data_IF_414152460553
#
_entry.id   IF_414152460553
#
_cell.length_a   1.000
_cell.length_b   1.000
_cell.length_c   1.000
_cell.angle_alpha   90.00
_cell.angle_beta   90.00
_cell.angle_gamma   90.00
#
_symmetry.space_group_name_H-M   'P 1'
#
loop_
_entity.id
_entity.type
_entity.pdbx_description
1 polymer ?
#
# COMPACT_ATOMS: atom_id res chain seq x y z
N UNK A 1 26.32 -41.06 36.43
CA UNK A 1 26.72 -40.57 34.68
C UNK A 1 25.27 -40.66 34.03
N UNK A 2 24.12 -39.65 33.63
CA UNK A 2 23.40 -39.14 32.69
C UNK A 2 22.88 -38.19 32.63
N UNK A 3 23.24 -37.69 31.62
CA UNK A 3 23.10 -36.21 31.29
C UNK A 3 21.47 -36.25 30.44
N UNK A 4 21.09 -35.37 31.13
CA UNK A 4 19.59 -35.40 30.44
C UNK A 4 19.75 -33.94 29.40
N UNK A 5 19.45 -34.01 28.05
CA UNK A 5 19.47 -32.83 27.29
C UNK A 5 18.08 -32.16 27.51
N UNK A 6 18.21 -30.91 28.09
CA UNK A 6 17.33 -30.22 28.01
C UNK A 6 17.34 -29.81 25.83
N UNK A 7 16.20 -30.75 25.69
CA UNK A 7 15.69 -29.69 24.61
C UNK A 7 14.98 -28.19 24.57
N UNK A 8 15.46 -27.22 24.43
CA UNK A 8 14.97 -26.03 24.37
C UNK A 8 13.96 -25.76 22.96
N UNK A 9 12.58 -26.06 23.03
CA UNK A 9 11.54 -25.84 22.08
C UNK A 9 11.38 -24.00 22.19
N UNK A 10 12.26 -23.08 21.60
CA UNK A 10 11.99 -21.76 21.59
C UNK A 10 10.30 -21.96 20.25
N UNK A 11 9.48 -21.63 21.56
CA UNK A 11 7.94 -21.04 20.93
C UNK A 11 8.09 -19.61 20.74
N UNK A 12 7.73 -19.48 19.49
CA UNK A 12 8.26 -18.54 18.30
C UNK A 12 7.71 -17.10 19.08
N UNK A 13 7.05 -16.89 20.06
CA UNK A 13 6.72 -15.77 20.88
C UNK A 13 7.54 -15.50 21.88
N UNK A 14 8.99 -14.93 21.81
CA UNK A 14 9.81 -14.00 22.56
C UNK A 14 9.68 -12.32 22.82
N UNK A 15 8.87 -12.37 23.93
CA UNK A 15 7.92 -11.01 24.51
C UNK A 15 8.81 -11.28 26.28
N UNK A 16 10.09 -10.95 26.38
CA UNK A 16 10.66 -10.68 27.64
C UNK A 16 9.56 -9.95 28.27
N UNK A 17 8.79 -10.49 29.32
CA UNK A 17 8.39 -9.99 30.44
C UNK A 17 9.22 -9.79 31.56
N UNK A 18 9.33 -8.74 32.00
CA UNK A 18 10.14 -8.10 33.34
C UNK A 18 8.33 -8.54 34.29
N UNK A 19 9.25 -9.50 35.09
CA UNK A 19 8.53 -10.13 36.54
C UNK A 19 8.62 -9.05 37.30
N UNK A 20 7.71 -8.37 38.03
CA UNK A 20 7.71 -7.88 38.96
C UNK A 20 6.47 -8.38 40.30
N UNK A 21 7.15 -8.96 40.84
CA UNK A 21 6.15 -9.71 41.81
C UNK A 21 5.35 -8.48 42.99
N UNK A 22 4.34 -8.89 43.30
CA UNK A 22 3.74 -8.73 44.13
C UNK A 22 2.28 -9.56 44.55
N UNK A 23 2.24 -9.55 45.68
CA UNK A 23 0.92 -10.36 46.25
C UNK A 23 0.62 -9.90 47.06
N UNK A 24 -1.43 -10.54 46.77
CA UNK A 24 -2.49 -10.30 47.83
C UNK A 24 -3.10 -9.35 48.64
N UNK A 25 -4.37 -9.47 48.83
CA UNK A 25 -5.40 -10.71 49.15
C UNK A 25 -6.99 -10.05 47.87
N UNK A 26 -7.65 -11.09 48.55
CA UNK A 26 -8.95 -11.16 48.10
C UNK A 26 -9.58 -10.31 49.01
N UNK A 27 -10.77 -9.68 48.65
CA UNK A 27 -11.83 -9.70 49.66
C UNK A 27 -13.22 -8.73 48.77
N UNK A 28 -14.29 -9.36 48.83
CA UNK A 28 -15.67 -8.39 48.79
C UNK A 28 -16.56 -9.08 47.20
N UNK A 29 -17.90 -9.14 47.59
CA UNK A 29 -18.77 -9.72 46.27
C UNK A 29 -19.17 -8.42 45.42
N UNK A 30 -20.10 -8.56 44.54
CA UNK A 30 -20.17 -7.51 43.26
C UNK A 30 -21.89 -6.51 43.47
N UNK A 31 -21.74 -5.88 43.22
CA UNK A 31 -22.47 -4.46 42.78
C UNK A 31 -23.34 -4.99 41.49
N UNK A 32 -24.83 -4.96 41.38
CA UNK A 32 -25.79 -4.61 40.64
C UNK A 32 -25.94 -4.02 39.96
N UNK A 33 -25.86 -3.80 38.38
CA UNK A 33 -26.62 -2.93 37.55
C UNK A 33 -27.20 -3.73 36.39
N UNK A 34 -28.55 -3.46 36.42
CA UNK A 34 -29.52 -3.96 35.44
C UNK A 34 -29.25 -3.08 33.99
N UNK A 35 -28.79 -3.48 32.69
CA UNK A 35 -30.13 -3.43 31.97
C UNK A 35 -29.79 -3.50 30.56
N UNK A 36 -30.58 -4.72 29.71
CA UNK A 36 -30.58 -4.52 28.31
C UNK A 36 -29.70 -5.22 27.30
N UNK A 37 -30.09 -6.22 27.29
CA UNK A 37 -30.18 -6.53 25.78
C UNK A 37 -28.95 -7.11 24.88
N UNK A 38 -28.31 -8.27 25.59
CA UNK A 38 -28.30 -9.27 24.66
C UNK A 38 -27.93 -10.71 25.18
N UNK A 39 -29.15 -11.49 24.66
CA UNK A 39 -29.16 -12.97 25.17
C UNK A 39 -27.48 -13.93 24.85
N UNK A 40 -27.04 -14.89 25.70
CA UNK A 40 -25.93 -15.23 25.40
C UNK A 40 -26.54 -17.04 24.67
N UNK A 41 -25.90 -16.95 23.37
CA UNK A 41 -25.76 -18.05 22.45
C UNK A 41 -25.51 -19.29 23.13
N UNK A 42 -25.94 -19.95 23.77
CA UNK A 42 -25.43 -21.68 24.07
C UNK A 42 -24.55 -21.97 23.05
N UNK A 43 -23.61 -22.74 23.56
CA UNK A 43 -22.81 -23.61 22.26
C UNK A 43 -23.86 -24.66 21.94
N UNK A 44 -23.91 -24.63 20.93
CA UNK A 44 -24.67 -26.00 20.48
C UNK A 44 -24.24 -27.34 20.78
N UNK A 45 -24.58 -28.10 22.02
CA UNK A 45 -24.35 -29.66 21.85
C UNK A 45 -24.66 -30.99 21.12
N UNK A 46 -24.08 -31.61 20.06
CA UNK A 46 -24.61 -32.18 19.08
C UNK A 46 -24.82 -33.84 20.02
N UNK A 47 -24.95 -34.13 21.42
CA UNK A 47 -25.74 -34.75 21.79
C UNK A 47 -26.84 -34.44 22.20
N UNK A 48 -27.46 -33.27 22.39
CA UNK A 48 -28.87 -33.33 22.86
C UNK A 48 -30.25 -33.49 22.37
N UNK A 49 -30.47 -35.07 22.74
CA UNK A 49 -31.57 -35.52 22.84
C UNK A 49 -32.51 -35.20 23.42
N UNK A 50 -33.18 -34.71 23.66
CA UNK A 50 -34.51 -34.23 24.39
C UNK A 50 -35.12 -35.41 24.56
N UNK A 51 -35.54 -36.22 25.55
CA UNK A 51 -35.77 -37.16 25.75
C UNK A 51 -37.40 -36.77 26.02
N UNK A 52 -38.50 -37.21 25.22
CA UNK A 52 -40.28 -37.03 25.62
C UNK A 52 -40.24 -37.35 27.01
N UNK A 53 -40.85 -36.66 27.75
CA UNK A 53 -41.68 -37.78 29.36
C UNK A 53 -42.42 -38.61 28.86
N UNK A 54 -42.90 -38.92 27.61
CA UNK A 54 -44.25 -40.23 27.38
C UNK A 54 -44.10 -41.68 27.02
N UNK A 55 -42.47 -42.30 26.61
CA UNK A 55 -41.30 -43.03 26.42
C UNK A 55 -40.72 -43.46 27.55
N UNK A 56 -40.61 -44.76 28.12
CA UNK A 56 -39.58 -45.27 29.21
C UNK A 56 -38.81 -45.66 28.26
N UNK A 57 -37.07 -45.86 28.42
CA UNK A 57 -36.52 -46.46 27.72
C UNK A 57 -36.47 -48.49 27.55
N UNK A 58 -36.00 -49.15 26.33
CA UNK A 58 -36.51 -50.64 26.51
C UNK A 58 -35.50 -50.80 27.12
N UNK A 59 -36.14 -52.08 27.87
CA UNK A 59 -34.83 -53.35 29.09
C UNK A 59 -34.56 -54.15 27.86
N UNK A 60 -33.16 -54.26 27.53
CA UNK A 60 -32.99 -55.30 26.63
C UNK A 60 -33.11 -56.83 27.22
N UNK A 61 -33.23 -57.13 28.45
CA UNK A 61 -33.73 -58.35 29.02
C UNK A 61 -35.16 -58.46 29.17
N UNK A 62 -35.93 -58.25 28.16
CA UNK A 62 -37.33 -58.30 28.29
C UNK A 62 -37.68 -58.55 26.63
N UNK A 63 -37.90 -60.39 26.50
CA UNK A 63 -38.06 -60.92 25.21
C UNK A 63 -39.01 -61.34 25.45
N UNK A 64 -40.77 -60.67 24.99
CA UNK A 64 -41.96 -61.70 24.18
C UNK A 64 -42.24 -61.30 22.80
N UNK A 65 -42.28 -61.87 21.87
CA UNK A 65 -42.73 -62.59 20.90
C UNK A 65 -44.37 -62.08 20.14
N UNK A 66 -44.22 -61.66 18.90
CA UNK A 66 -45.17 -61.94 18.15
C UNK A 66 -45.03 -61.31 16.87
N UNK A 67 -45.27 -62.12 15.77
CA UNK A 67 -44.81 -61.78 14.19
C UNK A 67 -45.39 -61.23 12.91
N UNK A 68 -45.88 -59.61 13.60
CA UNK A 68 -46.26 -58.66 12.71
C UNK A 68 -45.47 -57.26 13.14
N UNK A 69 -44.60 -57.33 14.00
CA UNK A 69 -43.94 -55.98 14.49
C UNK A 69 -42.64 -55.77 13.61
N UNK A 70 -42.37 -54.69 12.99
CA UNK A 70 -41.15 -53.97 12.11
C UNK A 70 -39.97 -54.40 13.43
N UNK A 71 -39.01 -54.74 13.47
CA UNK A 71 -38.16 -54.40 14.84
C UNK A 71 -38.02 -53.03 14.77
N UNK A 72 -37.65 -52.50 16.39
CA UNK A 72 -37.77 -51.12 16.61
C UNK A 72 -36.16 -50.58 16.49
N UNK A 73 -35.73 -50.00 15.32
CA UNK A 73 -34.26 -49.62 15.13
C UNK A 73 -34.30 -48.66 16.39
N UNK A 74 -33.01 -48.71 17.33
CA UNK A 74 -32.29 -47.80 17.97
C UNK A 74 -32.61 -46.76 17.37
N UNK A 75 -31.49 -46.42 15.73
CA UNK A 75 -31.66 -45.19 15.64
C UNK A 75 -32.70 -44.06 15.11
N UNK A 76 -33.93 -44.46 15.16
CA UNK A 76 -35.10 -44.42 14.02
C UNK A 76 -35.40 -42.13 14.54
N UNK A 77 -34.57 -41.54 14.37
CA UNK A 77 -35.58 -39.98 14.57
C UNK A 77 -36.08 -39.54 13.40
N UNK A 78 -37.14 -39.03 14.31
CA UNK A 78 -38.32 -37.94 12.85
C UNK A 78 -37.94 -36.75 13.04
N UNK A 79 -37.66 -36.45 11.68
CA UNK A 79 -36.83 -34.95 11.35
C UNK A 79 -38.41 -34.12 11.41
N UNK A 80 -37.98 -32.95 11.91
CA UNK A 80 -39.40 -31.67 11.69
C UNK A 80 -38.97 -30.80 10.55
N UNK A 81 -39.91 -30.32 9.35
CA UNK A 81 -39.64 -29.50 8.39
C UNK A 81 -39.20 -28.32 8.83
N UNK A 82 -38.89 -28.15 9.98
CA UNK A 82 -38.46 -26.45 10.50
C UNK A 82 -37.37 -26.47 10.83
N UNK A 83 -36.39 -27.65 10.94
CA UNK A 83 -34.93 -27.47 11.64
C UNK A 83 -34.16 -27.81 10.61
N UNK A 84 -33.17 -26.93 10.21
CA UNK A 84 -32.25 -27.65 9.44
C UNK A 84 -30.99 -28.19 10.21
N UNK A 85 -30.36 -29.31 10.01
CA UNK A 85 -29.21 -30.03 10.58
C UNK A 85 -28.41 -28.60 10.79
N UNK A 86 -27.60 -28.79 12.31
CA UNK A 86 -26.36 -27.46 12.13
C UNK A 86 -25.15 -28.43 11.65
N UNK A 87 -24.67 -27.98 10.14
CA UNK A 87 -23.40 -28.31 10.00
C UNK A 87 -22.53 -28.12 11.57
N UNK A 88 -21.85 -29.46 11.75
CA UNK A 88 -20.77 -29.39 12.95
C UNK A 88 -19.50 -28.36 11.99
N UNK A 89 -19.54 -28.29 11.26
CA UNK A 89 -18.41 -27.20 10.58
C UNK A 89 -19.18 -26.03 10.38
N UNK A 90 -20.32 -25.80 11.03
CA UNK A 90 -20.45 -24.03 10.90
C UNK A 90 -21.41 -23.81 12.25
N UNK A 91 -20.92 -22.96 13.03
CA UNK A 91 -21.30 -21.33 13.30
C UNK A 91 -20.35 -20.48 13.59
N UNK A 92 -19.93 -19.83 12.74
CA UNK A 92 -19.57 -18.20 13.17
C UNK A 92 -19.22 -17.81 14.01
N UNK A 93 -17.99 -18.12 14.45
CA UNK A 93 -16.88 -16.91 14.95
C UNK A 93 -16.69 -15.59 14.03
N UNK A 94 -17.20 -14.73 15.09
CA UNK A 94 -17.31 -13.52 14.25
C UNK A 94 -16.23 -13.07 13.19
N UNK A 95 -16.56 -12.82 11.65
CA UNK A 95 -15.32 -13.13 10.65
C UNK A 95 -14.50 -11.97 11.25
N UNK A 96 -13.16 -12.39 11.49
CA UNK A 96 -12.36 -11.21 11.59
C UNK A 96 -12.22 -10.19 11.03
N UNK A 97 -13.47 -9.17 10.86
CA UNK A 97 -13.22 -8.09 10.09
C UNK A 97 -12.15 -6.95 10.45
N UNK A 98 -11.64 -6.94 11.90
CA UNK A 98 -10.85 -6.33 12.53
C UNK A 98 -9.64 -7.01 12.97
N UNK A 99 -8.79 -7.88 12.79
CA UNK A 99 -7.64 -8.21 12.64
C UNK A 99 -6.45 -8.37 11.78
N UNK A 100 -6.01 -7.24 11.81
CA UNK A 100 -5.02 -7.03 10.88
C UNK A 100 -3.91 -7.73 10.67
N UNK A 101 -2.51 -7.73 9.13
CA UNK A 101 -1.85 -8.67 9.11
C UNK A 101 -1.86 -9.88 8.51
N UNK A 102 -1.61 -9.65 7.04
CA UNK A 102 -1.78 -10.76 6.12
C UNK A 102 -0.34 -11.78 6.86
N UNK A 103 -1.22 -13.00 7.73
CA UNK A 103 -0.06 -14.43 7.94
C UNK A 103 0.16 -14.74 6.45
N UNK A 104 1.02 -14.12 5.84
CA UNK A 104 1.83 -14.26 4.46
C UNK A 104 3.21 -13.95 4.00
N UNK A 105 3.74 -12.97 5.08
CA UNK A 105 4.81 -13.07 4.97
C UNK A 105 5.39 -14.77 4.91
N UNK A 106 5.90 -15.24 3.99
CA UNK A 106 6.14 -16.84 3.91
C UNK A 106 7.24 -16.97 4.49
N UNK A 107 7.28 -17.08 6.06
CA UNK A 107 8.36 -16.72 6.61
C UNK A 107 8.69 -18.38 7.23
N UNK A 108 9.72 -19.06 6.72
CA UNK A 108 10.03 -20.37 6.57
C UNK A 108 9.89 -21.30 8.34
N UNK A 109 9.38 -21.70 9.01
CA UNK A 109 9.73 -22.19 10.57
C UNK A 109 10.79 -21.92 11.04
N UNK A 110 11.93 -21.66 10.38
CA UNK A 110 13.44 -21.03 10.83
C UNK A 110 13.49 -19.58 10.92
N UNK A 111 12.69 -18.31 10.16
CA UNK A 111 12.68 -17.69 10.60
C UNK A 111 13.02 -16.97 9.41
N UNK A 112 13.26 -17.34 8.22
CA UNK A 112 13.63 -16.62 6.93
C UNK A 112 12.66 -16.69 5.96
N UNK A 113 12.58 -15.68 4.98
CA UNK A 113 11.81 -15.34 3.99
C UNK A 113 11.99 -16.02 2.72
N UNK A 114 10.41 -16.01 2.78
CA UNK A 114 10.53 -17.32 1.04
C UNK A 114 10.58 -16.17 -0.13
N UNK A 115 11.84 -16.75 -0.60
CA UNK A 115 12.28 -16.32 -1.39
C UNK A 115 12.31 -16.73 -3.36
N UNK A 116 10.96 -16.14 -4.13
CA UNK A 116 10.83 -16.36 -5.12
C UNK A 116 11.53 -16.25 -6.03
N UNK A 117 11.98 -16.74 -7.06
CA UNK A 117 12.37 -15.71 -8.93
C UNK A 117 11.11 -14.04 -8.93
N UNK A 118 9.77 -14.83 -8.45
CA UNK A 118 9.15 -14.00 -8.98
C UNK A 118 9.07 -12.40 -8.49
N UNK A 119 9.76 -12.05 -7.21
CA UNK A 119 9.81 -10.79 -6.41
C UNK A 119 10.80 -10.25 -7.15
N UNK A 120 12.28 -10.33 -8.10
CA UNK A 120 12.92 -9.77 -8.66
C UNK A 120 12.22 -9.44 -10.37
N UNK A 121 11.69 -10.77 -10.47
CA UNK A 121 11.37 -10.87 -11.99
C UNK A 121 10.34 -9.64 -12.30
N UNK A 122 8.94 -9.76 -11.28
CA UNK A 122 7.93 -8.55 -11.64
C UNK A 122 8.60 -7.32 -11.74
N UNK A 123 9.25 -6.86 -10.57
CA UNK A 123 9.96 -5.58 -10.46
C UNK A 123 10.87 -5.03 -11.65
N UNK A 124 11.70 -5.93 -11.90
CA UNK A 124 12.42 -5.90 -13.57
C UNK A 124 11.96 -5.67 -14.67
N UNK A 125 10.52 -6.23 -14.84
CA UNK A 125 9.84 -7.03 -15.78
C UNK A 125 9.08 -5.34 -15.94
N UNK A 126 8.32 -5.24 -15.03
CA UNK A 126 7.51 -4.04 -15.23
C UNK A 126 8.40 -2.40 -15.23
N UNK A 127 9.49 -2.35 -14.49
CA UNK A 127 10.88 -1.44 -14.69
C UNK A 127 11.10 -1.50 -16.40
N UNK A 128 11.30 -2.31 -17.30
CA UNK A 128 11.70 -2.37 -18.50
C UNK A 128 10.08 -2.01 -19.58
N UNK A 129 9.16 -2.28 -19.05
CA UNK A 129 7.74 -2.23 -19.85
C UNK A 129 7.29 -0.60 -19.50
N UNK A 130 7.85 0.05 -18.05
CA UNK A 130 7.74 1.41 -18.33
C UNK A 130 8.57 2.32 -18.98
N UNK A 131 10.02 1.75 -19.27
CA UNK A 131 10.99 2.41 -19.99
C UNK A 131 10.53 2.30 -21.63
N UNK A 132 9.92 0.83 -21.75
CA UNK A 132 9.51 0.62 -23.18
C UNK A 132 8.27 1.53 -23.57
N UNK A 133 7.25 1.29 -22.54
CA UNK A 133 6.34 2.24 -23.02
C UNK A 133 6.83 3.45 -23.14
N UNK A 134 7.41 4.26 -22.78
CA UNK A 134 8.17 5.10 -22.60
C UNK A 134 8.62 5.91 -23.81
N UNK A 135 9.86 4.96 -24.55
CA UNK A 135 10.31 4.87 -25.72
C UNK A 135 9.15 4.54 -26.53
N UNK A 136 8.56 3.72 -26.43
CA UNK A 136 7.30 3.74 -27.72
C UNK A 136 6.74 4.84 -28.29
N UNK A 137 6.07 5.38 -26.93
CA UNK A 137 5.35 6.69 -27.19
C UNK A 137 5.79 7.58 -27.91
N UNK A 138 7.86 7.86 -26.99
CA UNK A 138 8.53 9.10 -27.54
C UNK A 138 8.42 8.83 -29.22
N UNK A 139 8.90 7.83 -29.76
CA UNK A 139 8.83 7.44 -30.96
C UNK A 139 7.65 7.74 -31.92
N UNK A 140 6.03 7.05 -31.53
CA UNK A 140 5.29 7.55 -32.21
C UNK A 140 4.83 8.88 -31.77
N UNK A 141 5.45 9.59 -30.60
CA UNK A 141 5.12 11.37 -30.48
C UNK A 141 5.67 12.13 -31.75
N UNK A 142 6.83 11.63 -32.01
CA UNK A 142 8.17 12.36 -32.55
C UNK A 142 7.53 12.52 -34.23
N UNK A 143 6.89 11.12 -34.84
CA UNK A 143 6.45 10.76 -36.32
C UNK A 143 5.33 11.13 -36.43
N UNK A 144 4.14 11.83 -35.33
CA UNK A 144 2.97 12.48 -35.24
C UNK A 144 3.09 13.86 -35.21
N UNK A 145 4.17 14.49 -34.48
CA UNK A 145 4.52 15.70 -34.24
C UNK A 145 5.61 15.89 -35.42
N UNK A 146 6.28 15.31 -36.54
CA UNK A 146 7.22 15.81 -37.24
C UNK A 146 6.09 15.87 -38.87
N UNK A 147 4.83 15.02 -39.04
CA UNK A 147 3.79 14.60 -39.39
C UNK A 147 3.29 16.31 -39.52
N UNK A 148 2.96 16.70 -38.21
CA UNK A 148 2.14 17.89 -38.51
C UNK A 148 3.10 19.09 -38.11
N UNK A 149 4.39 19.26 -38.20
CA UNK A 149 5.16 20.31 -38.52
C UNK A 149 5.36 20.35 -40.15
N UNK A 150 5.22 19.19 -41.06
CA UNK A 150 5.34 19.08 -42.24
C UNK A 150 3.86 19.68 -43.44
N UNK A 151 3.21 19.27 -42.12
CA UNK A 151 1.80 19.83 -42.91
C UNK A 151 1.03 21.17 -43.03
N UNK A 152 2.52 21.66 -41.78
CA UNK A 152 1.49 23.26 -41.64
C UNK A 152 2.80 24.51 -42.50
N UNK A 153 2.10 25.95 -42.29
CA UNK A 153 3.17 26.48 -43.21
C UNK A 153 4.49 26.58 -42.92
N UNK A 154 4.74 26.33 -41.31
CA UNK A 154 5.83 26.05 -40.75
C UNK A 154 7.13 25.46 -41.25
N UNK A 155 6.91 24.60 -42.11
CA UNK A 155 7.50 23.77 -42.90
C UNK A 155 8.40 24.69 -43.77
N UNK A 156 7.14 25.02 -44.73
CA UNK A 156 8.27 26.18 -45.68
C UNK A 156 9.28 27.33 -45.01
N UNK A 157 9.02 27.58 -43.51
CA UNK A 157 9.83 28.52 -42.98
C UNK A 157 10.99 28.08 -42.81
N UNK A 158 10.94 26.39 -42.72
CA UNK A 158 11.99 25.69 -42.04
C UNK A 158 13.24 25.83 -42.88
N UNK A 159 12.62 25.71 -44.33
CA UNK A 159 13.56 25.45 -45.40
C UNK A 159 14.25 27.04 -45.71
N UNK A 160 14.35 27.87 -45.39
CA UNK A 160 15.30 29.07 -45.27
C UNK A 160 16.20 28.72 -44.08
N UNK A 161 17.02 28.96 -44.36
CA UNK A 161 18.46 28.99 -43.74
C UNK A 161 18.67 29.05 -41.89
N UNK A 162 17.52 29.82 -41.07
CA UNK A 162 17.71 30.31 -40.04
C UNK A 162 16.23 28.92 -39.16
N UNK A 163 17.19 27.96 -38.89
CA UNK A 163 16.54 26.79 -38.01
C UNK A 163 16.35 27.52 -36.69
N UNK A 164 15.32 28.67 -36.57
CA UNK A 164 15.63 29.15 -34.91
C UNK A 164 15.21 28.09 -34.00
N UNK A 165 16.11 28.32 -33.08
CA UNK A 165 16.11 27.49 -32.02
C UNK A 165 14.76 27.36 -30.93
N UNK A 166 14.13 28.29 -31.55
CA UNK A 166 12.83 28.45 -30.73
C UNK A 166 11.78 27.14 -31.18
N UNK A 167 11.87 26.68 -32.84
CA UNK A 167 11.47 25.80 -33.77
C UNK A 167 11.37 24.52 -32.85
N UNK A 168 12.75 24.36 -32.98
CA UNK A 168 13.33 22.94 -32.40
C UNK A 168 13.06 22.89 -30.73
N UNK A 169 13.15 24.15 -30.15
CA UNK A 169 12.23 23.69 -28.57
C UNK A 169 10.93 23.46 -28.77
N UNK A 170 10.22 23.89 -29.51
CA UNK A 170 8.77 23.43 -29.64
C UNK A 170 8.04 22.78 -30.07
N UNK A 171 9.29 21.84 -30.61
CA UNK A 171 9.12 20.67 -31.30
C UNK A 171 9.21 19.37 -30.22
N UNK A 172 10.67 19.82 -29.53
CA UNK A 172 10.94 18.94 -28.58
C UNK A 172 9.46 18.67 -26.90
N UNK A 173 8.72 20.13 -27.21
CA UNK A 173 7.91 20.23 -25.38
C UNK A 173 7.14 19.61 -26.28
N UNK A 174 6.05 19.91 -27.49
CA UNK A 174 5.22 18.95 -28.17
C UNK A 174 5.06 17.17 -28.21
N UNK A 175 6.42 16.75 -28.50
CA UNK A 175 6.54 15.16 -28.63
C UNK A 175 6.94 14.90 -27.06
N UNK A 176 7.58 15.39 -26.11
CA UNK A 176 7.61 15.35 -24.64
C UNK A 176 5.90 14.77 -24.00
N UNK A 177 5.32 16.41 -24.14
CA UNK A 177 4.05 16.34 -23.97
C UNK A 177 2.98 14.86 -24.42
N UNK A 178 3.21 14.80 -25.41
CA UNK A 178 2.18 13.92 -26.37
C UNK A 178 2.93 12.33 -25.88
N UNK A 179 4.34 12.18 -25.71
CA UNK A 179 4.49 10.74 -25.19
C UNK A 179 4.34 10.56 -23.74
N UNK A 180 4.38 11.64 -23.14
CA UNK A 180 3.34 11.41 -21.82
C UNK A 180 1.88 11.10 -21.68
N UNK A 181 1.04 11.52 -22.70
CA UNK A 181 0.00 11.76 -22.53
C UNK A 181 -0.23 9.99 -23.45
N UNK A 182 0.08 9.43 -23.76
CA UNK A 182 0.41 8.15 -24.91
C UNK A 182 0.60 7.03 -23.49
N UNK A 183 2.05 7.25 -22.83
CA UNK A 183 2.52 6.51 -22.24
C UNK A 183 2.40 6.05 -20.96
N UNK A 184 1.23 7.63 -20.28
CA UNK A 184 0.94 6.94 -19.24
C UNK A 184 -0.33 6.23 -18.85
N UNK A 185 -1.55 6.64 -19.82
CA UNK A 185 -2.75 5.22 -19.59
C UNK A 185 -2.47 4.46 -19.73
N UNK A 186 -1.48 3.65 -20.83
CA UNK A 186 -1.25 2.56 -21.25
C UNK A 186 -0.67 2.36 -19.97
N UNK A 187 0.40 2.61 -19.49
CA UNK A 187 0.84 2.24 -18.03
C UNK A 187 0.11 1.79 -16.84
N UNK A 188 -0.93 2.86 -16.68
CA UNK A 188 -2.39 2.31 -15.96
C UNK A 188 -2.83 1.18 -16.24
N UNK A 189 -3.85 1.46 -17.71
CA UNK A 189 -3.85 -0.29 -18.04
C UNK A 189 -3.05 -1.39 -17.66
N UNK A 190 -2.26 -1.36 -18.24
CA UNK A 190 -1.23 -2.34 -18.01
C UNK A 190 -0.77 -3.48 -16.85
N UNK A 191 -0.86 -1.86 -15.37
CA UNK A 191 -0.44 -2.30 -14.27
C UNK A 191 -1.93 -2.64 -13.36
N UNK A 192 -2.94 -2.26 -13.69
CA UNK A 192 -4.35 -2.45 -13.71
C UNK A 192 -4.75 -4.38 -13.89
N UNK A 193 -4.12 -4.39 -15.58
CA UNK A 193 -5.03 -5.79 -15.57
C UNK A 193 -3.97 -6.75 -14.94
N UNK A 194 -2.71 -6.53 -14.88
CA UNK A 194 -1.85 -7.12 -13.65
C UNK A 194 -2.06 -7.38 -12.51
N UNK A 195 -2.73 -6.40 -12.04
CA UNK A 195 -3.24 -6.45 -10.21
C UNK A 195 -4.48 -6.78 -10.11
N UNK A 196 -5.21 -6.95 -11.22
CA UNK A 196 -6.58 -7.73 -11.29
C UNK A 196 -6.77 -9.26 -11.58
N UNK A 197 -5.81 -9.52 -12.52
CA UNK A 197 -5.03 -10.97 -13.21
C UNK A 197 -4.41 -11.45 -11.52
N UNK A 198 -3.85 -10.97 -10.70
CA UNK A 198 -3.21 -11.36 -9.75
C UNK A 198 -4.32 -11.59 -8.31
N UNK A 199 -5.34 -10.57 -8.50
CA UNK A 199 -6.42 -10.65 -7.38
C UNK A 199 -7.08 -11.93 -8.22
N UNK A 200 -7.10 -11.77 -8.81
CA UNK A 200 -8.32 -13.85 -9.19
C UNK A 200 -7.43 -14.66 -9.39
N UNK A 201 -6.11 -14.72 -8.81
CA UNK A 201 -5.17 -15.61 -8.29
C UNK A 201 -5.23 -15.39 -6.89
N UNK A 202 -6.42 -15.03 -6.17
CA UNK A 202 -6.03 -14.75 -4.70
C UNK A 202 -4.99 -13.85 -3.74
N UNK A 203 -4.43 -13.65 -4.56
CA UNK A 203 -2.92 -13.03 -4.46
C UNK A 203 -3.38 -11.43 -4.29
N UNK A 204 -3.72 -10.61 -2.91
CA UNK A 204 -3.90 -9.29 -2.63
C UNK A 204 -2.55 -8.72 -3.03
N UNK A 205 -2.38 -8.23 -4.21
CA UNK A 205 -1.44 -7.46 -4.42
C UNK A 205 -1.39 -6.04 -3.97
N UNK A 206 -2.87 -5.79 -3.90
CA UNK A 206 -2.75 -3.94 -3.74
C UNK A 206 -3.54 -3.64 -2.65
N UNK A 207 -3.03 -3.21 -1.61
CA UNK A 207 -3.76 -2.43 -0.43
C UNK A 207 -4.42 -1.37 -0.85
N UNK A 208 -5.71 -1.87 -0.36
CA UNK A 208 -7.02 -0.99 -1.09
C UNK A 208 -7.96 -0.49 -0.13
N UNK A 209 -7.72 -0.78 1.68
CA UNK A 209 -8.39 -0.64 2.56
C UNK A 209 -8.69 1.21 2.32
N UNK A 210 -9.90 0.84 2.06
CA UNK A 210 -11.00 2.23 2.49
C UNK A 210 -10.39 3.49 3.66
N UNK A 211 -11.11 4.54 2.81
CA UNK A 211 -9.69 5.87 3.47
C UNK A 211 -10.22 5.76 5.12
N UNK A 212 -9.08 5.86 6.36
CA UNK A 212 -9.75 6.84 6.84
C UNK A 212 -9.63 8.00 6.99
N UNK A 213 -10.59 8.34 7.63
CA UNK A 213 -10.72 10.04 7.85
C UNK A 213 -9.81 10.68 8.37
N UNK A 214 -9.10 10.20 9.54
CA UNK A 214 -7.69 10.73 10.05
C UNK A 214 -6.26 10.54 9.30
N UNK A 215 -6.23 10.01 8.20
CA UNK A 215 -5.15 9.52 7.24
C UNK A 215 -5.07 10.53 5.98
N UNK A 216 -6.29 11.27 5.72
CA UNK A 216 -6.50 12.29 4.77
C UNK A 216 -5.20 14.00 5.18
N UNK A 217 -5.72 14.10 6.62
CA UNK A 217 -5.46 15.49 6.69
C UNK A 217 -4.12 15.21 7.32
N UNK A 218 -3.63 14.19 7.81
CA UNK A 218 -1.63 13.95 7.87
C UNK A 218 -1.48 13.51 6.82
N UNK A 219 -1.92 12.66 6.03
CA UNK A 219 -1.04 12.58 4.25
C UNK A 219 -0.76 13.76 3.62
N UNK A 220 -1.84 14.89 3.07
CA UNK A 220 -1.72 16.20 3.10
C UNK A 220 -0.99 17.38 3.66
N UNK A 221 -0.40 17.40 4.82
CA UNK A 221 0.45 17.91 5.76
C UNK A 221 1.70 17.50 5.76
N UNK A 222 1.65 15.90 5.62
CA UNK A 222 3.56 15.23 5.45
C UNK A 222 3.49 15.16 3.68
N UNK A 223 2.61 15.72 2.57
CA UNK A 223 3.04 15.67 1.33
C UNK A 223 3.72 16.95 1.35
N UNK A 224 3.31 18.29 2.21
CA UNK A 224 3.65 19.54 2.30
C UNK A 224 4.85 19.92 2.84
N UNK A 225 4.86 18.87 3.67
CA UNK A 225 6.33 18.82 4.44
C UNK A 225 7.61 18.21 3.76
N UNK A 226 6.93 17.62 2.85
CA UNK A 226 8.07 16.72 1.98
C UNK A 226 8.64 18.00 0.73
N UNK A 227 7.27 18.32 0.09
CA UNK A 227 7.42 19.60 -0.74
C UNK A 227 8.19 20.55 -0.01
N UNK A 228 8.33 20.81 0.91
CA UNK A 228 9.10 22.21 1.40
C UNK A 228 10.58 21.49 1.71
N UNK A 229 10.88 20.02 2.19
CA UNK A 229 11.82 19.14 2.07
C UNK A 229 12.60 19.62 0.70
N UNK A 230 12.17 19.45 -0.55
CA UNK A 230 12.23 19.14 -1.71
C UNK A 230 12.71 20.30 -2.35
N UNK A 231 12.48 21.53 -1.40
CA UNK A 231 12.45 23.12 -2.02
C UNK A 231 13.56 23.25 -1.64
N UNK A 232 14.05 22.80 -0.20
CA UNK A 232 14.86 23.46 0.50
C UNK A 232 16.41 22.44 -0.15
N UNK A 233 16.26 21.40 -0.40
CA UNK A 233 17.58 20.59 -1.26
C UNK A 233 17.78 21.48 -2.56
N UNK A 234 16.59 21.90 -3.39
CA UNK A 234 16.80 22.52 -4.25
C UNK A 234 17.66 23.75 -4.38
N UNK A 235 17.07 24.70 -3.23
CA UNK A 235 17.80 25.23 -3.21
C UNK A 235 19.22 25.31 -2.44
N UNK A 236 19.62 24.46 -1.68
CA UNK A 236 20.57 24.51 -1.31
C UNK A 236 21.44 23.79 -2.41
N UNK A 237 21.29 23.17 -3.79
CA UNK A 237 21.91 22.89 -4.97
C UNK A 237 22.57 24.08 -5.43
N UNK A 238 21.16 24.89 -5.58
CA UNK A 238 21.34 26.24 -5.90
C UNK A 238 22.68 26.73 -5.53
N UNK A 239 22.71 26.70 -4.59
CA UNK A 239 23.61 27.58 -3.24
C UNK A 239 25.31 26.96 -4.11
N UNK A 240 24.87 25.84 -3.80
CA UNK A 240 26.34 25.27 -3.79
C UNK A 240 26.84 25.31 -5.51
N UNK A 241 25.87 25.28 -6.63
CA UNK A 241 26.32 25.29 -7.97
C UNK A 241 26.92 27.20 -8.32
N UNK A 242 27.05 27.89 -7.30
CA UNK A 242 27.62 29.23 -7.14
C UNK A 242 28.79 28.79 -6.98
N UNK A 243 29.21 27.98 -6.36
CA UNK A 243 30.74 27.29 -5.47
C UNK A 243 31.74 26.54 -6.41
N UNK A 244 30.66 25.67 -7.31
CA UNK A 244 31.19 24.83 -7.63
C UNK A 244 30.90 24.07 -9.17
N UNK A 245 32.04 23.83 -10.23
CA UNK A 245 31.12 23.75 -11.03
C UNK A 245 31.09 21.86 -11.50
N UNK A 246 31.03 20.94 -10.28
CA UNK A 246 30.00 20.18 -10.19
C UNK A 246 28.55 20.21 -10.51
N UNK A 247 28.38 21.02 -9.03
CA UNK A 247 26.81 21.24 -8.87
C UNK A 247 26.27 22.41 -10.27
N UNK A 248 27.02 23.02 -10.61
CA UNK A 248 26.85 24.01 -11.85
C UNK A 248 26.35 23.02 -12.84
N UNK A 249 26.91 21.95 -13.38
CA UNK A 249 26.35 21.05 -14.51
C UNK A 249 25.56 20.58 -14.25
N UNK A 250 25.64 19.91 -13.13
CA UNK A 250 24.31 19.05 -12.47
C UNK A 250 22.83 20.35 -12.85
N UNK A 251 22.87 20.96 -12.45
CA UNK A 251 21.65 22.11 -12.23
C UNK A 251 21.12 22.56 -13.48
N UNK A 252 22.30 22.50 -14.40
CA UNK A 252 21.84 22.43 -15.97
C UNK A 252 21.56 21.86 -16.30
N UNK A 253 21.84 20.40 -15.99
CA UNK A 253 21.13 19.22 -16.72
C UNK A 253 19.53 19.24 -16.08
N UNK A 254 19.63 19.50 -14.82
CA UNK A 254 18.40 19.83 -14.11
C UNK A 254 17.15 20.56 -15.02
N UNK A 255 17.54 21.75 -14.74
CA UNK A 255 16.85 23.13 -15.53
C UNK A 255 16.57 22.60 -17.43
N UNK A 256 17.44 21.98 -17.96
CA UNK A 256 16.98 21.92 -19.59
C UNK A 256 16.55 20.35 -19.34
N UNK A 257 16.08 19.25 -18.24
CA UNK A 257 15.11 18.52 -18.46
C UNK A 257 13.81 19.16 -17.95
N UNK A 258 13.61 20.14 -17.09
CA UNK A 258 12.50 20.57 -16.78
C UNK A 258 11.42 21.62 -17.76
N UNK A 259 12.72 22.48 -18.51
CA UNK A 259 12.35 23.10 -19.10
C UNK A 259 11.14 22.82 -20.41
N UNK A 260 11.35 21.77 -20.63
CA UNK A 260 10.71 20.76 -21.84
C UNK A 260 9.24 20.56 -21.29
N UNK A 261 8.85 20.66 -20.31
CA UNK A 261 7.44 20.96 -19.45
C UNK A 261 6.85 22.63 -19.76
N UNK A 262 8.18 23.52 -19.82
CA UNK A 262 7.16 24.77 -19.84
C UNK A 262 6.76 25.59 -20.91
N UNK A 263 5.73 26.02 -21.15
CA UNK A 263 4.95 26.90 -21.71
C UNK A 263 3.70 25.51 -22.69
N UNK A 264 3.78 24.30 -22.35
CA UNK A 264 2.70 23.77 -22.72
C UNK A 264 1.50 24.32 -21.79
N UNK A 265 0.40 23.76 -22.71
CA UNK A 265 -0.90 24.32 -22.29
C UNK A 265 -1.20 23.44 -20.85
N UNK A 266 -1.75 24.28 -20.00
CA UNK A 266 -1.58 24.46 -18.70
C UNK A 266 -2.77 22.97 -18.01
N UNK A 267 -3.82 22.75 -19.23
CA UNK A 267 -4.96 21.77 -19.19
C UNK A 267 -4.24 20.30 -19.42
N UNK A 268 -3.52 20.21 -19.93
CA UNK A 268 -2.84 19.20 -20.56
C UNK A 268 -1.66 18.64 -19.66
N UNK A 269 -0.79 19.68 -19.41
CA UNK A 269 0.05 19.77 -17.96
C UNK A 269 -0.35 19.19 -16.78
N UNK A 270 -1.45 19.95 -16.25
CA UNK A 270 -2.11 19.30 -15.29
C UNK A 270 -2.68 18.40 -15.13
N UNK A 271 -3.81 17.81 -16.00
CA UNK A 271 -3.42 16.50 -16.54
C UNK A 271 -2.67 15.11 -16.62
N UNK A 272 -1.84 15.61 -17.41
CA UNK A 272 -0.51 14.96 -17.35
C UNK A 272 0.53 14.32 -16.12
N UNK A 273 0.84 15.98 -15.76
CA UNK A 273 2.37 15.45 -14.65
C UNK A 273 1.86 15.73 -13.69
N UNK A 274 0.50 15.96 -13.23
CA UNK A 274 0.14 16.73 -11.65
C UNK A 274 -1.02 15.58 -11.27
N UNK A 275 -1.32 14.38 -12.13
CA UNK A 275 -2.67 13.46 -11.96
C UNK A 275 -2.36 11.96 -12.63
N UNK A 276 -2.14 12.11 -13.90
CA UNK A 276 -2.12 10.69 -14.68
C UNK A 276 -0.21 10.09 -13.81
N UNK A 277 0.61 10.70 -14.10
CA UNK A 277 1.92 10.20 -13.85
C UNK A 277 2.09 9.84 -12.42
N UNK A 278 1.51 10.53 -11.47
CA UNK A 278 1.32 10.10 -10.11
C UNK A 278 0.76 8.85 -9.88
N UNK A 279 -0.65 8.27 -10.32
CA UNK A 279 -1.49 7.04 -10.58
C UNK A 279 -0.39 6.32 -11.30
N UNK A 280 0.14 6.73 -12.78
CA UNK A 280 0.82 5.43 -13.18
C UNK A 280 1.92 4.66 -12.00
N UNK A 281 2.49 6.08 -11.79
CA UNK A 281 4.28 5.58 -10.82
C UNK A 281 3.46 4.94 -9.36
N UNK A 282 2.52 5.37 -8.68
CA UNK A 282 2.38 4.51 -7.58
C UNK A 282 1.58 3.19 -7.40
N UNK A 283 0.51 2.98 -8.90
CA UNK A 283 0.79 1.45 -9.44
C UNK A 283 1.83 0.63 -9.67
N UNK A 284 2.66 1.16 -10.46
CA UNK A 284 3.99 0.63 -10.84
C UNK A 284 4.83 0.27 -9.26
N UNK A 285 5.00 1.35 -8.36
CA UNK A 285 6.36 1.48 -7.43
C UNK A 285 5.35 1.03 -5.86
N UNK A 286 4.09 0.90 -5.78
CA UNK A 286 3.75 1.06 -4.98
C UNK A 286 2.77 -0.52 -4.47
N UNK A 287 1.95 -0.33 -5.98
CA UNK A 287 1.36 -1.55 -6.12
C UNK A 287 1.95 -2.81 -7.03
N UNK A 288 2.72 -2.76 -6.88
CA UNK A 288 3.92 -3.99 -7.75
C UNK A 288 5.28 -4.19 -7.19
N UNK A 289 5.99 -2.88 -7.29
CA UNK A 289 7.29 -3.22 -7.22
C UNK A 289 7.48 -3.15 -5.55
N UNK A 290 7.22 -2.69 -4.42
CA UNK A 290 7.34 -2.78 -3.00
C UNK A 290 6.52 -3.93 -2.54
N UNK A 291 5.09 -3.92 -2.76
CA UNK A 291 4.69 -5.50 -2.59
C UNK A 291 5.58 -6.45 -2.71
N UNK A 292 6.47 -6.49 -3.91
CA UNK A 292 6.94 -8.10 -4.24
C UNK A 292 8.04 -8.09 -3.56
N UNK A 293 8.94 -6.81 -2.68
CA UNK A 293 9.96 -6.88 -1.90
C UNK A 293 8.87 -7.23 -0.36
N UNK A 294 8.15 -6.86 -0.62
CA UNK A 294 7.56 -7.17 0.81
C UNK A 294 6.76 -8.51 1.32
N UNK A 295 7.32 -9.73 0.34
CA UNK A 295 6.80 -10.58 0.63
C UNK A 295 8.32 -11.37 1.35
N UNK A 296 9.30 -10.83 0.85
CA UNK A 296 10.60 -11.59 1.18
C UNK A 296 11.96 -10.54 2.10
N UNK A 297 11.22 -9.43 2.38
CA UNK A 297 11.75 -8.20 3.45
C UNK A 297 10.60 -7.75 4.47
N UNK A 298 11.41 -7.06 5.77
CA UNK A 298 10.65 -6.42 6.36
C UNK A 298 10.13 -5.01 5.95
N UNK A 299 8.99 -4.23 6.51
CA UNK A 299 8.22 -3.24 5.79
C UNK A 299 9.42 -2.34 5.86
N UNK A 300 10.27 -2.28 6.91
CA UNK A 300 11.23 -0.98 6.17
C UNK A 300 12.21 -1.26 5.06
N UNK A 301 12.50 -2.41 5.09
CA UNK A 301 13.50 -2.77 3.69
C UNK A 301 12.67 -2.46 2.58
N UNK A 302 11.75 -2.95 2.22
CA UNK A 302 10.51 -2.95 0.83
C UNK A 302 10.39 -1.02 1.11
N UNK A 303 10.34 -0.16 1.89
CA UNK A 303 10.60 1.14 1.62
C UNK A 303 11.53 1.85 1.24
N UNK A 304 12.54 1.31 1.88
CA UNK A 304 14.00 1.87 1.63
C UNK A 304 14.44 1.24 -0.01
N UNK A 305 14.30 0.07 -0.49
CA UNK A 305 14.46 -0.20 -1.57
C UNK A 305 13.60 0.35 -2.67
N UNK A 306 11.92 0.09 -2.49
CA UNK A 306 10.87 1.22 -3.06
C UNK A 306 10.96 2.16 -3.74
N UNK A 307 11.63 3.25 -2.51
CA UNK A 307 11.77 4.49 -2.61
C UNK A 307 13.18 4.76 -3.54
N UNK A 308 14.06 3.79 -3.41
CA UNK A 308 15.49 4.18 -4.06
C UNK A 308 15.50 3.80 -5.45
N UNK A 309 14.57 2.86 -5.82
CA UNK A 309 13.84 2.33 -7.19
C UNK A 309 13.55 3.40 -7.76
N UNK A 310 12.40 3.79 -7.26
CA UNK A 310 11.54 5.13 -7.75
C UNK A 310 12.42 6.59 -7.84
N UNK A 311 13.53 6.69 -6.92
CA UNK A 311 13.94 7.74 -7.42
C UNK A 311 15.16 7.38 -8.45
N UNK A 312 15.97 6.38 -8.30
CA UNK A 312 16.57 6.33 -9.84
C UNK A 312 16.12 6.16 -10.77
N UNK A 313 15.14 6.00 -10.98
CA UNK A 313 14.44 5.71 -12.32
C UNK A 313 14.09 7.77 -13.03
N UNK A 314 14.32 8.69 -12.34
CA UNK A 314 14.24 9.96 -12.83
C UNK A 314 15.55 10.12 -13.77
N UNK A 315 16.99 9.27 -13.49
CA UNK A 315 17.64 9.49 -14.40
C UNK A 315 18.64 10.75 -14.12
N UNK A 316 18.02 11.73 -13.24
CA UNK A 316 18.84 13.12 -13.28
C UNK A 316 19.62 13.36 -11.73
N UNK A 317 20.48 13.77 -11.05
CA UNK A 317 21.12 13.66 -9.91
C UNK A 317 20.73 14.46 -9.03
N UNK A 318 20.15 15.42 -9.57
CA UNK A 318 19.31 16.24 -8.83
C UNK A 318 18.12 15.91 -8.25
N UNK A 319 17.44 15.94 -9.11
CA UNK A 319 16.16 15.38 -8.83
C UNK A 319 16.59 14.07 -8.07
N UNK A 320 16.92 13.00 -8.44
CA UNK A 320 17.30 12.05 -7.66
C UNK A 320 17.22 12.24 -6.00
N UNK A 321 17.85 13.10 -5.46
CA UNK A 321 18.40 13.73 -4.73
C UNK A 321 17.43 14.36 -3.55
N UNK A 322 16.32 15.06 -4.58
CA UNK A 322 15.10 15.63 -3.99
C UNK A 322 14.01 15.15 -3.93
N UNK A 323 13.72 13.58 -4.51
CA UNK A 323 12.81 12.85 -4.70
C UNK A 323 13.01 11.68 -4.17
N UNK A 324 14.19 11.71 -3.79
CA UNK A 324 14.20 10.50 -2.38
C UNK A 324 13.44 10.31 -1.35
N UNK A 325 13.45 11.17 -0.60
CA UNK A 325 12.62 11.86 0.94
C UNK A 325 11.20 11.49 0.29
N UNK A 326 10.61 11.88 -0.92
CA UNK A 326 9.28 11.86 -1.37
C UNK A 326 9.05 10.42 -1.66
N UNK A 327 10.21 9.68 -2.31
CA UNK A 327 10.16 8.19 -2.89
C UNK A 327 9.75 7.19 -1.51
N UNK A 328 10.85 7.27 -0.48
CA UNK A 328 10.25 7.17 0.96
C UNK A 328 9.46 7.21 1.87
N UNK A 329 8.45 8.53 1.58
CA UNK A 329 7.79 8.62 2.55
C UNK A 329 6.35 8.42 2.01
N UNK A 330 5.97 8.20 0.29
CA UNK A 330 5.00 7.43 -0.39
C UNK A 330 5.24 6.15 -0.23
N UNK A 331 6.15 5.22 0.13
CA UNK A 331 6.26 3.85 0.41
C UNK A 331 6.02 3.86 2.14
N UNK A 332 6.05 4.47 2.56
CA UNK A 332 5.44 4.38 4.15
C UNK A 332 4.22 4.69 4.14
N UNK A 333 3.99 5.83 3.40
CA UNK A 333 2.45 6.27 3.87
C UNK A 333 1.69 5.07 3.45
N UNK A 334 2.26 3.85 1.99
CA UNK A 334 1.49 3.04 1.58
C UNK A 334 1.45 1.95 2.35
N UNK A 335 2.36 1.60 3.28
CA UNK A 335 2.24 0.48 4.76
C UNK A 335 1.26 1.03 5.33
N UNK A 336 1.48 2.01 5.49
CA UNK A 336 1.24 2.65 7.38
C UNK A 336 -0.63 3.12 7.19
N UNK A 337 -0.69 3.56 6.06
CA UNK A 337 -2.26 3.49 5.74
C UNK A 337 -3.30 2.80 5.14
N UNK A 338 -2.18 1.33 4.73
CA UNK A 338 -2.66 0.04 4.38
C UNK A 338 -3.79 0.21 3.36
N UNK A 339 -3.24 1.83 2.40
CA UNK A 339 -4.56 2.26 1.08
C UNK A 339 -3.51 2.63 0.17
N UNK A 340 -3.48 2.48 -0.95
CA UNK A 340 -3.13 3.00 -2.22
C UNK A 340 -3.24 4.48 -2.60
N UNK A 341 -4.41 4.86 -2.16
CA UNK A 341 -5.23 6.15 -2.42
C UNK A 341 -4.01 7.48 -1.43
N UNK A 342 -3.82 6.86 -0.33
CA UNK A 342 -3.00 8.08 0.63
C UNK A 342 -1.67 8.12 -0.21
N UNK A 343 -0.99 7.27 -0.70
CA UNK A 343 0.26 7.61 -1.72
C UNK A 343 0.10 8.57 -2.83
N UNK A 344 -1.06 8.18 -3.75
CA UNK A 344 -1.64 8.89 -4.66
C UNK A 344 -1.71 9.84 -4.58
N UNK A 345 -2.28 10.36 -3.80
CA UNK A 345 -3.28 11.81 -3.60
C UNK A 345 -1.92 12.38 -2.82
N UNK A 346 -0.91 11.97 -2.10
CA UNK A 346 0.10 12.98 -1.50
C UNK A 346 1.24 13.39 -2.99
N UNK A 347 1.20 12.23 -3.77
CA UNK A 347 1.99 12.38 -4.91
C UNK A 347 1.98 13.30 -6.09
N UNK A 348 -0.07 13.07 -6.08
CA UNK A 348 -0.68 14.35 -6.76
C UNK A 348 -0.49 15.74 -6.25
N UNK A 349 -0.70 16.03 -5.17
CA UNK A 349 -0.09 16.82 -4.12
C UNK A 349 1.03 17.72 -4.61
N UNK A 350 2.10 16.77 -4.30
CA UNK A 350 3.45 17.07 -4.24
C UNK A 350 3.55 17.80 -5.82
N UNK A 351 3.16 16.99 -6.63
CA UNK A 351 3.66 17.46 -8.22
C UNK A 351 2.65 18.62 -8.89
N UNK A 352 1.30 18.79 -8.31
CA UNK A 352 0.76 19.58 -8.58
C UNK A 352 1.12 21.16 -7.36
N UNK A 353 1.32 21.31 -6.35
CA UNK A 353 2.11 22.40 -5.98
C UNK A 353 3.31 22.74 -6.36
N UNK A 354 4.44 21.72 -6.43
CA UNK A 354 5.56 21.44 -6.84
C UNK A 354 5.94 22.00 -8.55
N UNK A 355 4.93 21.72 -8.91
CA UNK A 355 5.53 21.78 -10.59
C UNK A 355 4.46 22.62 -10.94
N UNK A 356 2.75 22.16 -10.85
CA UNK A 356 1.84 22.88 -11.77
C UNK A 356 2.09 24.56 -11.00
N UNK A 357 1.59 24.91 -9.99
CA UNK A 357 1.78 26.33 -9.36
C UNK A 357 3.29 26.64 -8.77
N UNK A 358 4.05 25.76 -8.79
CA UNK A 358 5.33 26.15 -8.82
C UNK A 358 5.90 27.06 -10.21
N UNK A 359 5.01 26.77 -11.12
CA UNK A 359 5.12 27.28 -12.11
C UNK A 359 4.98 28.79 -12.45
N UNK A 360 3.33 28.84 -12.00
CA UNK A 360 2.70 30.15 -12.13
C UNK A 360 2.57 31.34 -11.63
N UNK A 361 3.64 30.63 -9.86
CA UNK A 361 3.81 31.48 -9.22
C UNK A 361 5.16 32.41 -9.05
N UNK A 362 6.11 31.78 -10.06
CA UNK A 362 7.78 31.78 -10.71
C UNK A 362 7.75 33.53 -10.66
N UNK A 363 7.01 33.87 -11.35
CA UNK A 363 6.97 35.28 -11.97
C UNK A 363 6.87 36.33 -11.32
N UNK A 364 6.47 36.24 -9.81
CA UNK A 364 6.33 37.25 -9.05
C UNK A 364 7.34 37.19 -7.49
N UNK A 365 8.38 38.01 -7.54
CA UNK A 365 9.22 37.50 -6.64
C UNK A 365 8.72 37.03 -5.20
N UNK A 366 7.53 38.56 -4.94
CA UNK A 366 7.24 38.53 -3.45
C UNK A 366 6.67 37.14 -3.03
N UNK A 367 5.60 36.71 -4.76
CA UNK A 367 4.68 35.35 -4.24
C UNK A 367 5.15 34.37 -3.61
N UNK A 368 6.50 34.19 -4.81
CA UNK A 368 7.02 33.47 -4.79
C UNK A 368 7.86 32.92 -3.10
N UNK A 369 8.55 34.47 -2.34
CA UNK A 369 9.11 34.08 -1.52
C UNK A 369 7.98 33.73 -0.37
N UNK A 370 6.96 34.60 -0.16
CA UNK A 370 5.88 33.87 0.23
C UNK A 370 5.46 32.34 0.47
N UNK A 371 5.21 31.92 -0.69
CA UNK A 371 5.22 30.65 -1.01
C UNK A 371 6.58 29.39 -0.38
N UNK A 372 7.37 30.01 -0.60
CA UNK A 372 8.79 29.06 -0.07
C UNK A 372 8.45 29.26 1.46
N UNK A 373 8.43 30.36 2.16
CA UNK A 373 8.60 30.07 3.67
C UNK A 373 7.45 29.52 4.00
N UNK A 374 6.23 29.63 3.35
CA UNK A 374 5.15 28.86 3.86
C UNK A 374 5.53 27.32 3.41
N UNK A 375 5.70 27.01 2.63
CA UNK A 375 6.10 25.03 2.30
C UNK A 375 7.74 24.91 3.53
N UNK A 376 8.87 25.91 3.99
CA UNK A 376 9.51 25.61 5.01
C UNK A 376 8.49 25.49 6.54
N UNK A 377 7.72 26.13 6.43
CA UNK A 377 7.33 26.49 7.92
C UNK A 377 6.03 24.83 7.77
N UNK A 378 5.78 24.29 6.77
CA UNK A 378 5.11 23.04 6.47
C UNK A 378 6.13 21.87 6.95
N UNK A 379 7.34 21.70 6.88
CA UNK A 379 8.49 20.93 7.30
C UNK A 379 8.28 20.22 8.41
N UNK A 380 7.96 21.10 9.61
CA UNK A 380 8.23 20.55 10.65
C UNK A 380 6.99 19.96 11.32
N UNK A 381 5.36 20.48 10.47
CA UNK A 381 3.92 19.97 10.49
C UNK A 381 4.11 18.52 9.79
N UNK A 382 4.85 18.83 8.57
CA UNK A 382 4.90 17.06 7.97
C UNK A 382 5.40 16.23 8.48
N UNK A 383 6.59 16.55 8.99
CA UNK A 383 7.07 15.79 10.42
C UNK A 383 6.98 15.08 11.77
N UNK A 384 5.98 16.11 12.02
CA UNK A 384 4.83 15.43 13.17
C UNK A 384 3.79 14.49 12.54
N UNK A 385 3.00 15.43 11.54
CA UNK A 385 2.26 14.71 10.56
C UNK A 385 2.81 13.09 10.39
N UNK A 386 3.94 12.90 9.90
CA UNK A 386 4.13 11.46 9.45
C UNK A 386 4.55 10.49 10.75
N UNK A 387 4.79 10.90 11.80
CA UNK A 387 5.02 10.28 13.00
C UNK A 387 3.51 9.87 13.54
N UNK A 388 3.10 10.79 13.49
CA UNK A 388 1.58 10.41 14.07
C UNK A 388 1.26 9.16 13.85
N UNK A 389 1.29 9.28 11.97
CA UNK A 389 1.24 8.01 11.05
C UNK A 389 1.88 7.01 11.31
N UNK A 390 3.06 6.86 11.36
CA UNK A 390 4.02 5.98 11.94
C UNK A 390 3.66 5.15 13.25
N UNK A 391 3.00 5.98 14.10
CA UNK A 391 2.60 5.94 15.73
C UNK A 391 1.28 4.87 15.35
N UNK A 392 0.04 5.74 14.58
CA UNK A 392 -1.19 4.78 14.53
C UNK A 392 -1.16 3.32 14.06
N UNK A 393 0.02 3.41 13.20
CA UNK A 393 0.42 2.21 12.34
C UNK A 393 0.90 1.24 13.32
N UNK A 394 2.08 1.65 13.93
CA UNK A 394 3.00 0.43 15.12
C UNK A 394 1.43 0.15 16.24
N UNK A 395 0.59 0.77 16.76
CA UNK A 395 -0.44 0.47 17.53
C UNK A 395 -1.34 -0.38 16.86
N UNK A 396 -1.55 -0.36 15.95
CA UNK A 396 -2.50 -1.33 15.22
C UNK A 396 -2.00 -2.52 15.04
N UNK A 397 -0.60 -2.80 14.48
CA UNK A 397 0.27 -3.57 14.26
C UNK A 397 0.32 -4.71 15.74
N UNK A 398 0.72 -3.67 16.60
CA UNK A 398 1.04 -4.98 17.70
C UNK A 398 -0.22 -5.27 18.26
N UNK A 399 -1.57 -4.97 18.78
CA UNK A 399 -2.98 -5.07 18.74
C UNK A 399 -3.34 -6.54 17.99
N UNK A 400 -2.73 -6.51 16.91
CA UNK A 400 -2.89 -7.63 15.91
C UNK A 400 -2.02 -8.79 16.14
N UNK A 401 -0.81 -8.73 16.59
CA UNK A 401 0.18 -9.59 17.03
C UNK A 401 -0.06 -9.90 18.38
N UNK A 402 -0.98 -9.51 19.16
CA UNK A 402 -1.32 -9.92 20.86
C UNK A 402 -2.41 -11.02 20.55
N UNK A 403 -3.47 -10.44 19.22
CA UNK A 403 -4.53 -11.45 19.28
C UNK A 403 -4.26 -12.31 18.75
N UNK A 404 -3.37 -12.69 17.17
CA UNK A 404 -2.82 -13.72 16.48
C UNK A 404 -1.97 -14.31 17.46
N UNK A 405 -1.50 -14.67 18.64
CA UNK A 405 -0.82 -15.11 19.76
C UNK A 405 -1.45 -15.40 20.37
N UNK A 406 -2.53 -14.91 21.14
CA UNK A 406 -3.92 -15.59 21.51
C UNK A 406 -4.33 -16.49 21.02
N UNK A 407 -4.65 -16.56 20.10
CA UNK A 407 -5.52 -17.52 19.37
C UNK A 407 -4.77 -18.89 18.85
N UNK A 408 -3.52 -18.18 18.60
CA UNK A 408 -2.39 -19.66 18.42
C UNK A 408 -2.17 -20.17 19.67
N UNK A 409 -2.33 -19.78 20.81
CA UNK A 409 -1.90 -20.48 21.93
C UNK A 409 -3.22 -21.32 22.28
N UNK A 410 -4.38 -21.31 22.26
CA UNK A 410 -5.72 -21.87 21.75
C UNK A 410 -5.59 -23.06 21.28
N UNK A 411 -5.12 -22.59 19.65
CA UNK A 411 -5.28 -23.98 18.63
C UNK A 411 -4.21 -24.77 19.01
N UNK A 412 -2.95 -24.34 19.73
CA UNK A 412 -1.96 -25.80 20.67
C UNK A 412 -2.59 -26.49 21.67
N UNK A 413 -3.67 -26.18 22.50
CA UNK A 413 -3.93 -27.06 23.57
C UNK A 413 -4.92 -27.51 23.37
N UNK A 414 -5.17 -27.64 22.26
CA UNK A 414 -6.41 -28.71 21.54
C UNK A 414 -5.90 -29.53 20.69
#
# INVERSE_FOLDING_TARGET
MTRKKLLKTKNHCGLAQMTGVEIIPETEQPAVIQNADRWPQQPCDPDYVQRQPSQQPCDPDYVQERPSQQPCDPDYVQERPSQQPCDPDYTQGQSPQNLPIRIRQQIRPNGKYYFSARTIVYPIVFLVVHFLTQLLAGVLASVLALKSYMASDSFSSFIDDDLTLDMLQHFFKDVGIRALLYSTPLQIIICVIFICYQKRKNRQYLLVRPFHATAFPLGFATAFGCLGVATLLIQLFDMLAKYNSFWQNMMVNYQQSTEALQGVDLLLTTLGVAVLVPIAEELLFRGIITEEIRRVAPDWLAILLGGVIFALVHGNIVQILYVLPLGLLLGAAYIWSNSIWVPILMHVIFNFFGSILGMQIGENETVLTVYTVFLFVMIPVGVVSAFIMNRMYRKNKRVVLEKVCENSDYANVI
#
